data_IF_507008149835
#
_entry.id   IF_507008149835
#
_cell.length_a   1.000
_cell.length_b   1.000
_cell.length_c   1.000
_cell.angle_alpha   90.00
_cell.angle_beta   90.00
_cell.angle_gamma   90.00
#
_symmetry.space_group_name_H-M   'P 1'
#
loop_
_entity.id
_entity.type
_entity.pdbx_description
1 polymer ?
#
# COMPACT_ATOMS: atom_id res chain seq x y z
N UNK A 1 -12.93 23.92 52.86
CA UNK A 1 -12.99 24.92 52.08
C UNK A 1 -13.51 24.37 51.29
N UNK A 2 -14.79 25.53 50.80
CA UNK A 2 -15.68 25.12 49.59
C UNK A 2 -15.47 25.27 48.39
N UNK A 3 -15.54 24.28 47.75
CA UNK A 3 -15.36 24.16 46.38
C UNK A 3 -15.23 25.01 45.30
N UNK A 4 -17.01 25.63 45.79
CA UNK A 4 -17.47 27.06 45.16
C UNK A 4 -16.92 27.81 44.98
N UNK A 5 -16.14 28.27 45.88
CA UNK A 5 -15.05 29.80 46.35
C UNK A 5 -14.57 29.65 45.04
N UNK A 6 -13.67 28.53 45.39
CA UNK A 6 -12.29 28.30 44.66
C UNK A 6 -12.70 28.46 43.04
N UNK A 7 -13.61 27.84 42.12
CA UNK A 7 -14.47 28.15 41.05
C UNK A 7 -14.30 29.66 40.61
N UNK A 8 -15.36 29.96 41.21
CA UNK A 8 -15.57 31.79 41.41
C UNK A 8 -14.01 32.50 41.59
N UNK A 9 -13.19 31.94 41.83
CA UNK A 9 -11.93 32.98 42.10
C UNK A 9 -10.79 32.64 40.89
N UNK A 10 -10.84 31.46 40.31
CA UNK A 10 -10.06 31.06 39.25
C UNK A 10 -10.61 31.23 37.66
N UNK A 11 -12.10 31.62 37.89
CA UNK A 11 -12.85 31.50 36.60
C UNK A 11 -12.88 30.64 35.32
N UNK A 12 -13.96 30.07 34.35
CA UNK A 12 -13.82 29.07 34.03
C UNK A 12 -12.90 29.26 32.67
N UNK A 13 -12.18 30.33 32.03
CA UNK A 13 -11.57 30.41 31.38
C UNK A 13 -10.15 29.65 31.40
N UNK A 14 -9.05 29.42 33.18
CA UNK A 14 -8.41 28.28 32.60
C UNK A 14 -8.74 27.20 32.52
N UNK A 15 -9.38 26.63 33.12
CA UNK A 15 -10.04 25.14 33.22
C UNK A 15 -10.94 25.07 31.87
N UNK A 16 -11.50 25.56 30.77
CA UNK A 16 -11.91 25.43 29.49
C UNK A 16 -10.36 25.36 28.98
N UNK A 17 -9.08 25.97 28.91
CA UNK A 17 -8.02 25.78 28.02
C UNK A 17 -6.87 24.51 28.71
N UNK A 18 -7.06 23.76 30.43
CA UNK A 18 -6.75 23.05 30.46
C UNK A 18 -7.57 21.72 29.68
N UNK A 19 -8.86 22.04 29.51
CA UNK A 19 -9.77 20.93 29.06
C UNK A 19 -9.37 20.71 27.34
N UNK A 20 -9.30 21.76 26.75
CA UNK A 20 -9.06 21.93 25.35
C UNK A 20 -7.31 21.36 24.49
N UNK A 21 -6.38 21.67 26.55
CA UNK A 21 -5.16 20.99 26.13
C UNK A 21 -4.82 19.51 26.13
N UNK A 22 -5.83 18.73 27.23
CA UNK A 22 -6.15 17.57 27.74
C UNK A 22 -6.37 17.10 25.92
N UNK A 23 -7.39 17.42 25.41
CA UNK A 23 -8.32 17.07 24.10
C UNK A 23 -7.10 16.69 23.26
N UNK A 24 -6.90 17.96 23.26
CA UNK A 24 -5.40 18.32 22.14
C UNK A 24 -4.38 17.09 22.05
N UNK A 25 -3.65 16.89 23.40
CA UNK A 25 -2.66 16.17 23.85
C UNK A 25 -2.85 14.59 23.55
N UNK A 26 -4.35 14.12 24.36
CA UNK A 26 -4.89 13.18 23.88
C UNK A 26 -5.19 12.88 22.50
N UNK A 27 -5.63 14.03 21.71
CA UNK A 27 -5.83 13.30 20.46
C UNK A 27 -4.54 13.43 19.52
N UNK A 28 -3.48 14.20 19.64
CA UNK A 28 -1.91 14.07 19.64
C UNK A 28 -1.37 12.73 20.33
N UNK A 29 -1.80 12.06 21.10
CA UNK A 29 -1.24 10.99 20.91
C UNK A 29 -1.99 9.33 20.77
N UNK A 30 -3.20 9.49 20.86
CA UNK A 30 -4.50 8.64 19.94
C UNK A 30 -3.76 8.41 18.68
N UNK A 31 -3.49 9.12 17.73
CA UNK A 31 -3.55 9.46 16.24
C UNK A 31 -1.71 8.91 16.01
N UNK A 32 -0.70 9.23 16.92
CA UNK A 32 0.73 8.42 16.46
C UNK A 32 -0.04 6.73 16.89
N UNK A 33 0.19 6.21 15.80
CA UNK A 33 0.84 4.80 15.80
C UNK A 33 2.00 4.70 16.07
N UNK A 34 2.37 3.71 17.25
CA UNK A 34 3.49 3.44 17.80
C UNK A 34 3.95 2.23 17.82
N UNK A 35 4.59 2.10 16.39
CA UNK A 35 4.99 0.84 15.63
C UNK A 35 6.66 0.53 16.16
N UNK A 36 6.43 -0.91 16.81
CA UNK A 36 8.04 -0.92 16.58
C UNK A 36 8.11 -1.57 15.67
N UNK A 37 9.07 -0.26 14.57
CA UNK A 37 10.06 -0.29 13.53
C UNK A 37 11.19 -1.14 13.64
N UNK A 38 11.56 -1.65 14.65
CA UNK A 38 13.02 -2.61 14.68
C UNK A 38 12.68 -4.13 14.16
N UNK A 39 11.28 -4.55 14.14
CA UNK A 39 10.83 -5.83 13.41
C UNK A 39 10.88 -6.18 12.79
N UNK A 40 10.37 -5.09 11.37
CA UNK A 40 10.36 -5.67 10.37
C UNK A 40 11.05 -4.93 9.34
N UNK A 41 11.51 -5.51 8.38
CA UNK A 41 11.99 -4.88 7.33
C UNK A 41 11.28 -4.55 5.94
N UNK A 42 9.77 -5.10 5.83
CA UNK A 42 9.31 -4.29 5.29
C UNK A 42 7.76 -3.85 6.68
N UNK A 43 7.23 -2.51 6.04
CA UNK A 43 5.65 -2.64 6.60
C UNK A 43 5.52 -1.35 6.13
N UNK A 44 4.70 -1.43 5.69
CA UNK A 44 3.90 -0.29 4.39
C UNK A 44 2.43 -0.58 4.74
N UNK A 45 1.51 0.97 4.60
CA UNK A 45 0.27 1.03 4.42
C UNK A 45 -0.28 1.80 3.74
N UNK A 46 -1.66 1.21 3.19
CA UNK A 46 -2.69 1.60 2.02
C UNK A 46 -4.19 1.72 2.60
N UNK A 47 -4.30 3.42 2.65
CA UNK A 47 -6.04 3.79 2.52
C UNK A 47 -6.15 3.36 1.35
N UNK A 48 -7.42 2.89 1.95
CA UNK A 48 -8.37 2.15 0.35
C UNK A 48 -9.63 3.13 0.06
N UNK A 49 -9.66 3.13 -1.51
CA UNK A 49 -10.34 4.60 -1.94
C UNK A 49 -11.55 5.19 -1.22
N UNK A 50 -12.28 4.19 -0.51
CA UNK A 50 -13.37 4.46 0.17
C UNK A 50 -13.15 5.05 1.39
N UNK A 51 -11.36 5.26 1.86
CA UNK A 51 -11.29 5.79 3.15
C UNK A 51 -11.44 5.11 4.75
N UNK A 52 -12.07 3.95 4.05
CA UNK A 52 -12.80 3.28 6.01
C UNK A 52 -12.06 2.48 6.35
N UNK A 53 -10.64 1.55 5.75
CA UNK A 53 -9.96 0.76 6.01
C UNK A 53 -8.54 0.88 5.63
N UNK A 54 -7.53 0.70 6.33
CA UNK A 54 -5.87 0.40 5.99
C UNK A 54 -6.20 -0.79 5.61
N UNK A 55 -4.99 -0.92 5.07
CA UNK A 55 -4.74 -2.43 4.20
C UNK A 55 -2.93 -2.33 4.76
N UNK A 56 -2.69 -3.21 5.52
CA UNK A 56 -1.21 -2.97 6.11
C UNK A 56 -0.50 -4.26 5.07
N UNK A 57 1.02 -4.20 3.85
CA UNK A 57 1.69 -5.02 3.96
C UNK A 57 2.48 -5.18 4.79
N UNK A 58 2.92 -6.59 5.19
CA UNK A 58 4.30 -6.50 6.30
C UNK A 58 5.16 -7.85 6.00
N UNK A 59 6.38 -7.87 6.50
CA UNK A 59 7.70 -8.50 6.46
C UNK A 59 8.38 -8.48 7.68
N UNK A 60 8.70 -9.68 8.22
CA UNK A 60 10.28 -9.64 9.32
C UNK A 60 10.85 -11.13 9.31
N UNK A 61 12.30 -10.87 9.84
CA UNK A 61 12.63 -12.50 9.71
C UNK A 61 11.97 -12.98 10.68
N UNK A 62 11.84 -14.45 10.11
CA UNK A 62 11.52 -15.93 10.81
C UNK A 62 12.79 -15.92 11.98
N UNK A 63 12.32 -17.24 12.69
CA UNK A 63 13.41 -17.90 13.62
C UNK A 63 14.60 -18.25 12.60
N UNK A 64 15.24 -18.72 13.39
CA UNK A 64 16.20 -20.07 12.76
C UNK A 64 15.52 -21.11 11.98
N UNK A 65 15.63 -21.40 10.51
CA UNK A 65 15.63 -22.38 9.88
C UNK A 65 13.73 -22.55 9.65
N UNK A 66 12.81 -21.28 10.29
CA UNK A 66 12.11 -20.33 9.35
C UNK A 66 11.42 -19.84 8.38
N UNK A 67 11.08 -19.74 7.38
CA UNK A 67 10.48 -18.47 6.62
C UNK A 67 10.19 -17.47 7.33
N UNK A 68 10.47 -16.35 6.37
CA UNK A 68 9.64 -15.16 6.54
C UNK A 68 8.51 -14.99 6.75
N UNK A 69 7.97 -14.05 8.19
CA UNK A 69 7.15 -13.97 8.44
C UNK A 69 6.01 -12.31 7.57
N UNK A 70 5.53 -13.21 6.56
CA UNK A 70 4.91 -11.94 5.75
C UNK A 70 3.37 -12.27 5.46
N UNK A 71 2.62 -10.72 5.47
CA UNK A 71 0.99 -11.17 5.39
C UNK A 71 0.20 -9.80 5.36
N UNK A 72 -0.51 -9.65 4.68
CA UNK A 72 -1.72 -8.38 4.66
C UNK A 72 -2.64 -8.34 5.87
N UNK A 73 -2.91 -7.58 6.60
CA UNK A 73 -4.05 -7.46 7.29
C UNK A 73 -4.72 -6.14 6.67
N UNK A 74 -6.61 -5.98 6.58
CA UNK A 74 -7.33 -5.07 6.49
C UNK A 74 -8.04 -4.91 7.61
N UNK A 75 -7.65 -3.34 8.28
CA UNK A 75 -8.13 -2.99 9.72
C UNK A 75 -8.86 -1.72 9.12
N UNK A 76 -10.07 -1.47 10.00
CA UNK A 76 -10.84 -0.08 10.09
C UNK A 76 -9.56 0.92 10.39
N UNK A 77 -10.22 2.31 9.95
CA UNK A 77 -8.95 2.97 10.17
C UNK A 77 -9.62 3.59 11.41
N UNK A 78 -7.72 3.52 11.96
CA UNK A 78 -7.74 4.00 13.08
C UNK A 78 -7.72 3.01 14.28
N UNK A 79 -7.57 2.09 13.59
CA UNK A 79 -7.42 0.55 14.66
C UNK A 79 -5.80 0.62 14.22
N UNK A 80 -5.43 -0.03 15.47
CA UNK A 80 -3.27 -0.04 15.48
C UNK A 80 -3.47 -1.27 14.57
N UNK A 81 -2.07 -1.30 13.96
CA UNK A 81 -1.54 -1.91 13.20
C UNK A 81 -1.30 -4.04 14.07
N UNK A 82 -0.94 -4.94 14.21
CA UNK A 82 -0.41 -6.12 14.87
C UNK A 82 -0.93 -7.08 13.82
N UNK A 83 0.04 -7.85 13.50
CA UNK A 83 0.15 -9.49 12.78
C UNK A 83 -0.82 -10.21 13.13
N UNK A 84 -2.28 -10.07 14.17
CA UNK A 84 -3.24 -10.81 14.59
C UNK A 84 -4.72 -10.12 14.58
N UNK A 85 -4.27 -8.66 14.36
CA UNK A 85 -5.27 -7.98 13.99
C UNK A 85 -6.46 -7.73 12.66
N UNK A 86 -7.56 -6.95 13.08
CA UNK A 86 -8.22 -7.31 12.10
C UNK A 86 -8.73 -8.84 10.79
N UNK A 87 -8.82 -8.35 9.28
CA UNK A 87 -8.83 -9.74 8.83
C UNK A 87 -7.63 -9.86 7.86
N UNK A 88 -6.84 -11.00 8.19
CA UNK A 88 -5.96 -11.51 7.33
C UNK A 88 -6.48 -11.47 5.65
N UNK A 89 -5.64 -11.46 4.88
CA UNK A 89 -5.62 -12.25 3.42
C UNK A 89 -4.03 -12.64 2.87
N UNK A 90 -4.14 -13.79 2.20
CA UNK A 90 -2.57 -14.46 1.61
C UNK A 90 -1.85 -13.69 0.45
N UNK A 91 -2.70 -12.65 -0.23
CA UNK A 91 -2.45 -12.54 -1.11
C UNK A 91 -2.29 -11.02 -1.51
N UNK A 92 -1.04 -10.69 -2.57
CA UNK A 92 -0.90 -9.46 -3.44
C UNK A 92 -2.31 -8.85 -4.07
N UNK A 93 -1.67 -7.82 -3.98
CA UNK A 93 -2.49 -6.53 -5.00
C UNK A 93 -2.35 -6.36 -6.33
N UNK A 94 -3.08 -6.73 -7.25
CA UNK A 94 -2.39 -6.44 -8.66
C UNK A 94 -3.00 -5.07 -8.96
N UNK A 95 -4.30 -4.90 -8.48
CA UNK A 95 -5.16 -3.20 -8.87
C UNK A 95 -6.32 -3.15 -7.76
N UNK A 96 -6.82 -1.74 -7.86
CA UNK A 96 -8.31 -1.47 -7.41
C UNK A 96 -9.18 -1.62 -9.32
N UNK A 97 -10.05 -2.20 -8.76
CA UNK A 97 -10.79 -2.34 -9.93
C UNK A 97 -11.82 -1.22 -9.85
N UNK A 98 -12.79 -0.71 -8.85
CA UNK A 98 -13.53 -0.24 -7.82
C UNK A 98 -13.25 0.43 -6.58
N UNK A 99 -13.81 1.35 -6.35
CA UNK A 99 -13.20 1.25 -4.47
C UNK A 99 -13.66 0.38 -3.50
N UNK A 100 -14.20 -1.17 -3.69
CA UNK A 100 -14.85 -1.98 -3.17
C UNK A 100 -14.63 -3.45 -3.88
N UNK A 101 -13.83 -3.03 -4.95
CA UNK A 101 -13.19 -4.30 -5.51
C UNK A 101 -11.84 -4.49 -5.84
N UNK A 102 -11.07 -5.21 -5.49
CA UNK A 102 -9.44 -5.56 -5.80
C UNK A 102 -9.63 -7.06 -6.37
N UNK A 103 -8.31 -6.78 -7.33
CA UNK A 103 -7.65 -7.31 -8.28
C UNK A 103 -6.71 -8.17 -8.01
N UNK A 104 -6.43 -9.87 -8.07
CA UNK A 104 -5.40 -10.61 -7.48
C UNK A 104 -5.20 -11.55 -8.65
N UNK A 105 -4.28 -11.39 -8.84
CA UNK A 105 -3.53 -12.36 -9.90
C UNK A 105 -3.04 -13.72 -9.28
N UNK A 106 -3.25 -15.08 -10.08
CA UNK A 106 -3.14 -16.08 -8.19
C UNK A 106 -2.28 -17.31 -9.52
N UNK A 107 -1.50 -18.02 -9.58
CA UNK A 107 -0.80 -18.59 -10.66
C UNK A 107 -0.78 -20.51 -10.02
N UNK A 108 -1.28 -21.29 -10.44
CA UNK A 108 -1.62 -22.14 -9.79
C UNK A 108 -0.95 -23.70 -10.16
N UNK A 109 -0.12 -23.55 -11.08
CA UNK A 109 0.66 -24.41 -11.39
C UNK A 109 1.99 -24.28 -11.93
N UNK A 110 3.47 -25.04 -10.88
CA UNK A 110 4.21 -25.46 -11.45
C UNK A 110 4.26 -26.31 -12.27
N UNK A 111 5.22 -25.78 -13.96
CA UNK A 111 5.19 -26.61 -14.73
C UNK A 111 4.10 -26.83 -15.79
N UNK A 112 3.15 -26.45 -15.90
CA UNK A 112 2.29 -26.08 -16.96
C UNK A 112 2.97 -25.25 -17.99
N UNK A 113 2.74 -25.60 -19.23
CA UNK A 113 3.09 -24.44 -20.34
C UNK A 113 2.18 -23.72 -19.88
N UNK A 114 3.06 -22.42 -20.10
CA UNK A 114 2.45 -20.42 -19.28
C UNK A 114 1.68 -20.57 -20.60
N UNK A 115 0.22 -19.75 -20.07
CA UNK A 115 -0.41 -19.61 -21.00
C UNK A 115 -0.96 -17.95 -20.09
N UNK A 116 -1.40 -16.96 -21.15
CA UNK A 116 -1.31 -15.27 -20.39
C UNK A 116 -3.07 -15.36 -20.46
N UNK A 117 -3.16 -16.42 -21.01
CA UNK A 117 -5.37 -16.51 -20.86
C UNK A 117 -5.52 -16.81 -19.38
N UNK A 118 -6.60 -16.58 -18.25
CA UNK A 118 -7.09 -16.94 -17.40
C UNK A 118 -7.41 -17.85 -17.55
N UNK A 119 -7.32 -19.28 -16.64
CA UNK A 119 -7.73 -20.45 -16.58
C UNK A 119 -9.09 -20.03 -15.62
N UNK A 120 -9.36 -19.61 -14.74
CA UNK A 120 -9.90 -19.86 -14.11
C UNK A 120 -10.35 -17.87 -13.38
N UNK A 121 -11.93 -17.82 -13.06
CA UNK A 121 -11.64 -16.20 -12.16
C UNK A 121 -12.94 -16.72 -10.86
N UNK A 122 -12.44 -16.51 -9.71
CA UNK A 122 -13.26 -16.99 -8.85
C UNK A 122 -13.63 -14.78 -7.89
N UNK A 123 -14.81 -15.07 -6.99
CA UNK A 123 -14.78 -14.16 -6.09
C UNK A 123 -14.89 -14.21 -5.00
N UNK A 124 -14.14 -13.71 -4.04
CA UNK A 124 -14.10 -13.86 -2.52
C UNK A 124 -14.79 -12.18 -1.58
N UNK A 125 -15.57 -12.38 -0.90
CA UNK A 125 -15.67 -11.52 -0.02
C UNK A 125 -14.70 -11.03 1.01
N UNK A 126 -13.99 -10.08 1.09
CA UNK A 126 -12.89 -10.13 2.03
C UNK A 126 -14.05 -9.02 3.19
N UNK A 127 -14.58 -8.93 3.44
CA UNK A 127 -15.37 -7.82 4.71
C UNK A 127 -16.23 -7.43 3.63
N UNK A 128 -16.19 -5.69 3.74
CA UNK A 128 -16.64 -5.00 2.91
C UNK A 128 -16.22 -5.11 1.36
N UNK A 129 -15.17 -5.88 0.89
CA UNK A 129 -14.59 -5.90 -0.78
C UNK A 129 -14.58 -7.16 -1.45
N UNK A 130 -14.95 -6.83 -2.29
CA UNK A 130 -14.75 -8.08 -3.50
C UNK A 130 -13.72 -8.51 -3.94
N UNK A 131 -12.78 -9.54 -3.52
CA UNK A 131 -11.31 -9.90 -4.25
C UNK A 131 -11.94 -10.61 -5.30
N UNK A 132 -11.99 -10.12 -6.79
CA UNK A 132 -11.54 -10.62 -7.80
C UNK A 132 -10.41 -11.25 -7.99
N UNK A 133 -10.14 -12.84 -7.86
CA UNK A 133 -9.56 -13.87 -8.15
C UNK A 133 -8.66 -14.28 -9.65
N UNK A 134 -7.82 -14.22 -10.37
CA UNK A 134 -8.01 -14.61 -11.66
C UNK A 134 -6.56 -15.34 -11.42
N UNK A 135 -7.00 -16.63 -11.87
CA UNK A 135 -5.86 -17.95 -11.38
C UNK A 135 -5.10 -18.07 -13.10
N UNK A 136 -4.12 -17.89 -13.32
CA UNK A 136 -3.12 -18.65 -14.36
C UNK A 136 -2.70 -20.18 -14.08
N UNK A 137 -3.01 -20.43 -15.44
CA UNK A 137 -2.25 -21.97 -15.13
C UNK A 137 -0.52 -21.62 -16.02
N UNK A 138 0.34 -20.81 -14.86
CA UNK A 138 1.66 -20.43 -15.39
C UNK A 138 2.46 -20.78 -14.19
N UNK A 139 3.74 -20.93 -14.05
CA UNK A 139 4.57 -20.63 -13.05
C UNK A 139 4.99 -18.54 -13.91
N UNK A 140 4.90 -18.21 -12.47
CA UNK A 140 5.91 -16.68 -12.73
C UNK A 140 7.69 -16.74 -12.97
N UNK A 141 7.46 -16.85 -14.03
CA UNK A 141 8.94 -17.48 -15.00
C UNK A 141 9.81 -16.25 -15.16
N UNK A 142 10.60 -16.07 -13.84
CA UNK A 142 11.70 -14.80 -13.79
C UNK A 142 10.73 -13.54 -13.01
N UNK A 143 11.62 -12.68 -13.42
CA UNK A 143 11.58 -11.27 -12.44
C UNK A 143 12.37 -10.30 -13.13
N UNK A 144 11.79 -8.96 -13.76
CA UNK A 144 12.49 -7.94 -14.01
C UNK A 144 12.77 -6.70 -13.11
N UNK A 145 13.70 -6.31 -12.91
CA UNK A 145 13.48 -4.55 -12.05
C UNK A 145 14.19 -4.11 -13.15
N UNK A 146 13.41 -2.72 -13.04
CA UNK A 146 14.12 -1.46 -13.87
C UNK A 146 13.75 -0.22 -13.33
N UNK A 147 15.05 0.38 -12.83
CA UNK A 147 15.16 1.61 -12.30
C UNK A 147 15.13 2.72 -13.39
N UNK A 148 14.22 4.06 -12.90
CA UNK A 148 14.19 5.06 -13.81
C UNK A 148 13.85 6.36 -12.91
N UNK A 149 14.70 6.97 -13.50
CA UNK A 149 14.25 8.55 -13.52
C UNK A 149 12.95 9.31 -14.08
N UNK A 150 12.52 10.49 -13.00
CA UNK A 150 11.39 10.91 -13.86
C UNK A 150 11.00 12.60 -13.45
N UNK A 151 10.51 12.90 -14.30
CA UNK A 151 10.04 14.22 -14.40
C UNK A 151 8.60 15.44 -13.50
N UNK A 152 7.77 14.23 -13.51
CA UNK A 152 6.38 14.08 -12.73
C UNK A 152 5.44 13.20 -13.02
N UNK A 153 5.00 12.85 -11.72
CA UNK A 153 3.93 12.15 -11.84
C UNK A 153 2.90 12.72 -11.21
N UNK A 154 1.68 11.89 -10.87
CA UNK A 154 0.22 12.42 -10.41
C UNK A 154 -0.80 11.59 -10.67
N UNK A 155 -1.90 11.30 -9.80
CA UNK A 155 -2.99 10.17 -9.60
C UNK A 155 -4.03 10.83 -10.59
N UNK A 156 -4.94 10.91 -11.26
CA UNK A 156 -5.68 10.33 -12.36
C UNK A 156 -6.62 9.29 -12.18
N UNK A 157 -7.74 9.30 -12.41
CA UNK A 157 -8.71 8.29 -12.40
C UNK A 157 -8.39 6.58 -12.44
N UNK A 158 -8.04 6.60 -10.86
CA UNK A 158 -7.63 5.85 -10.36
C UNK A 158 -5.93 4.81 -10.54
N UNK A 159 -5.42 5.49 -11.44
CA UNK A 159 -4.28 5.10 -12.09
C UNK A 159 -2.99 6.17 -11.50
N UNK A 160 -1.75 5.56 -11.01
CA UNK A 160 -0.42 7.05 -10.98
C UNK A 160 -0.28 7.04 -12.24
N UNK A 161 0.21 7.73 -12.98
CA UNK A 161 0.88 8.69 -13.95
C UNK A 161 1.74 8.88 -14.07
N UNK A 162 2.96 8.57 -14.96
CA UNK A 162 4.60 9.20 -14.70
C UNK A 162 5.15 9.49 -16.34
N UNK A 163 5.38 10.72 -15.89
CA UNK A 163 5.79 11.56 -17.39
C UNK A 163 7.14 12.13 -17.00
N UNK A 164 7.99 11.89 -18.73
CA UNK A 164 9.51 12.22 -18.84
C UNK A 164 10.19 11.24 -17.70
N UNK A 165 9.93 9.97 -18.78
CA UNK A 165 10.69 8.91 -18.20
C UNK A 165 12.30 8.77 -18.81
N UNK A 166 13.24 9.29 -17.56
CA UNK A 166 14.82 9.33 -18.63
C UNK A 166 15.50 7.83 -18.62
N UNK A 167 16.36 7.53 -19.55
CA UNK A 167 17.10 6.22 -19.29
C UNK A 167 16.37 4.76 -20.14
N UNK A 168 15.07 5.27 -20.42
CA UNK A 168 13.57 4.69 -21.49
C UNK A 168 13.50 5.08 -22.78
N UNK A 169 13.08 4.62 -23.59
CA UNK A 169 12.71 4.70 -24.98
C UNK A 169 10.92 5.16 -25.09
N UNK A 170 10.66 4.56 -23.59
CA UNK A 170 8.84 5.29 -23.10
C UNK A 170 9.29 5.89 -22.18
N UNK A 171 8.63 7.02 -22.74
CA UNK A 171 8.63 8.31 -21.96
C UNK A 171 7.45 9.28 -21.09
N UNK A 172 6.33 7.97 -20.83
CA UNK A 172 5.28 8.12 -20.08
C UNK A 172 4.60 6.61 -19.68
N UNK A 173 4.66 6.30 -18.33
CA UNK A 173 3.49 5.18 -18.02
C UNK A 173 2.79 5.38 -17.11
N UNK A 174 1.64 4.90 -17.24
CA UNK A 174 0.45 4.77 -16.47
C UNK A 174 -0.07 3.49 -15.45
N UNK A 175 -0.09 2.96 -14.45
CA UNK A 175 -0.08 1.89 -13.44
C UNK A 175 -1.19 2.42 -12.64
N UNK A 176 -2.43 1.16 -12.45
CA UNK A 176 -3.13 1.22 -11.71
C UNK A 176 -2.88 1.08 -10.55
N UNK A 177 -3.64 1.96 -9.51
CA UNK A 177 -3.69 2.02 -8.16
C UNK A 177 -3.42 0.36 -7.20
N UNK A 178 -2.86 0.20 -6.19
CA UNK A 178 -2.69 -1.18 -5.42
C UNK A 178 -1.51 -1.49 -5.14
N UNK A 179 -0.81 -2.00 -6.03
CA UNK A 179 0.76 -2.31 -5.97
C UNK A 179 1.88 -1.32 -6.44
N UNK A 180 1.48 -0.14 -5.76
CA UNK A 180 2.49 1.07 -5.81
C UNK A 180 2.57 1.12 -4.62
N UNK A 181 4.07 1.35 -4.07
CA UNK A 181 4.72 1.59 -2.71
C UNK A 181 5.40 2.86 -2.93
N UNK A 182 4.89 3.73 -2.36
CA UNK A 182 5.72 5.30 -1.92
C UNK A 182 6.40 4.73 -1.11
N UNK A 183 7.99 5.50 -1.20
CA UNK A 183 8.74 5.84 0.02
C UNK A 183 9.17 7.62 0.25
N UNK A 184 9.11 7.92 1.34
CA UNK A 184 9.33 9.53 1.77
C UNK A 184 9.98 9.82 2.73
N UNK A 185 10.29 10.76 2.40
CA UNK A 185 11.03 11.67 3.70
C UNK A 185 10.62 12.73 4.01
N UNK A 186 10.30 13.13 5.20
CA UNK A 186 9.67 14.30 5.99
C UNK A 186 8.20 14.73 4.99
N UNK A 187 7.19 13.39 4.20
CA UNK A 187 6.40 13.78 3.01
C UNK A 187 6.92 14.16 2.13
N UNK A 188 8.17 13.92 1.80
CA UNK A 188 8.67 14.27 -0.06
C UNK A 188 8.89 13.15 -0.24
N UNK A 189 8.19 12.59 -1.55
CA UNK A 189 8.61 11.19 -2.47
C UNK A 189 9.67 10.98 -2.90
N UNK A 190 10.25 10.38 -2.02
CA UNK A 190 11.72 9.87 -2.47
C UNK A 190 11.82 8.61 -3.99
N UNK A 191 11.30 7.90 -3.86
CA UNK A 191 11.08 6.95 -4.53
C UNK A 191 10.04 5.80 -4.10
N UNK A 192 9.31 5.31 -5.66
CA UNK A 192 8.08 4.87 -6.35
C UNK A 192 8.29 3.35 -6.66
N UNK A 193 8.14 2.41 -5.93
CA UNK A 193 8.26 0.84 -6.46
C UNK A 193 6.80 0.95 -6.94
N UNK A 194 6.97 0.26 -7.99
CA UNK A 194 5.68 -0.64 -9.13
C UNK A 194 5.81 -1.93 -9.51
N UNK A 195 5.01 -2.88 -7.98
CA UNK A 195 5.10 -4.06 -8.59
C UNK A 195 3.73 -4.76 -9.42
N UNK A 196 4.16 -5.61 -10.36
CA UNK A 196 2.96 -6.31 -11.51
C UNK A 196 3.66 -7.67 -12.31
N UNK A 197 2.45 -7.93 -13.19
CA UNK A 197 3.12 -9.08 -13.67
C UNK A 197 2.62 -8.33 -15.53
N UNK A 198 3.83 -8.87 -15.91
CA UNK A 198 4.20 -8.86 -17.28
C UNK A 198 3.61 -9.60 -18.24
N UNK A 199 2.55 -9.93 -19.54
CA UNK A 199 2.34 -10.66 -20.48
C UNK A 199 2.97 -10.26 -22.08
N UNK A 200 4.11 -11.35 -22.20
CA UNK A 200 3.96 -11.43 -23.49
C UNK A 200 4.36 -12.41 -24.09
N UNK A 201 4.69 -12.33 -25.56
CA UNK A 201 5.27 -13.63 -26.20
C UNK A 201 6.72 -13.70 -26.59
N UNK A 202 7.66 -14.51 -26.18
CA UNK A 202 8.92 -14.63 -26.35
C UNK A 202 9.56 -14.77 -28.14
N UNK A 203 11.00 -14.38 -28.03
CA UNK A 203 11.08 -14.72 -28.97
C UNK A 203 10.74 -16.59 -30.31
N UNK A 204 10.55 -16.99 -29.28
CA UNK A 204 9.98 -18.60 -29.54
C UNK A 204 8.31 -18.43 -29.93
N UNK A 205 7.95 -17.21 -29.85
CA UNK A 205 6.50 -16.90 -29.77
C UNK A 205 5.64 -18.05 -28.87
N UNK A 206 6.30 -17.97 -27.45
CA UNK A 206 5.62 -18.74 -26.40
C UNK A 206 5.15 -17.95 -25.20
N UNK A 207 3.91 -17.56 -24.83
CA UNK A 207 3.52 -17.39 -23.85
C UNK A 207 3.89 -17.61 -22.92
N UNK A 208 4.21 -16.16 -22.04
CA UNK A 208 5.55 -15.80 -20.89
C UNK A 208 4.52 -14.35 -19.97
N UNK A 209 4.21 -15.44 -18.74
CA UNK A 209 3.91 -14.04 -17.42
C UNK A 209 5.19 -14.09 -16.46
N UNK A 210 5.37 -12.21 -16.65
CA UNK A 210 6.54 -12.69 -15.29
C UNK A 210 6.27 -11.55 -14.32
N UNK A 211 6.94 -11.35 -12.83
CA UNK A 211 6.66 -10.73 -12.35
C UNK A 211 7.83 -9.40 -12.73
N UNK A 212 7.32 -8.16 -12.99
CA UNK A 212 7.61 -6.53 -13.18
C UNK A 212 8.09 -5.62 -11.94
N UNK A 213 9.05 -5.38 -11.92
CA UNK A 213 9.04 -4.13 -10.54
C UNK A 213 10.25 -2.96 -11.32
N UNK A 214 9.20 -1.77 -11.53
CA UNK A 214 9.47 -0.11 -11.70
C UNK A 214 9.96 0.28 -10.54
N UNK A 215 10.92 1.19 -10.91
CA UNK A 215 11.35 1.99 -9.70
C UNK A 215 11.38 3.04 -9.77
N UNK A 216 10.96 4.66 -9.99
CA UNK A 216 10.86 5.61 -10.46
C UNK A 216 11.47 6.82 -9.21
N UNK A 217 12.41 7.29 -9.42
CA UNK A 217 12.62 8.50 -8.64
C UNK A 217 12.52 9.87 -9.68
N UNK A 218 11.77 10.71 -8.21
CA UNK A 218 11.72 11.98 -9.01
C UNK A 218 12.34 12.86 -9.47
N UNK A 219 12.96 13.72 -10.28
CA UNK A 219 14.11 14.75 -10.23
C UNK A 219 13.29 15.86 -9.52
N UNK A 220 11.78 16.15 -8.94
CA UNK A 220 11.58 17.10 -8.46
C UNK A 220 10.92 16.74 -7.58
N UNK A 221 10.95 17.45 -6.56
CA UNK A 221 10.69 16.83 -4.95
C UNK A 221 8.73 17.12 -5.43
N UNK A 222 8.10 16.34 -5.00
CA UNK A 222 7.08 15.42 -5.11
C UNK A 222 5.95 15.60 -3.67
N UNK A 223 4.89 16.20 -2.97
CA UNK A 223 4.91 15.75 -1.99
C UNK A 223 3.86 14.80 -1.98
N UNK A 224 3.62 14.15 -1.21
CA UNK A 224 2.56 12.90 -0.57
C UNK A 224 1.38 13.37 -1.08
N UNK A 225 1.20 14.59 -0.52
CA UNK A 225 -0.16 15.12 -0.74
C UNK A 225 -0.51 15.26 -2.04
N UNK A 226 0.14 15.61 -2.81
CA UNK A 226 -0.50 16.12 -4.43
C UNK A 226 -1.21 15.15 -4.94
N UNK A 227 -0.43 13.54 -4.12
CA UNK A 227 -0.94 12.81 -5.05
C UNK A 227 -2.29 11.92 -4.64
N UNK A 228 -2.77 12.49 -3.46
CA UNK A 228 -3.32 12.35 -2.52
C UNK A 228 -3.42 11.32 -1.58
N UNK A 229 -3.90 10.20 -1.17
CA UNK A 229 -3.84 9.82 0.27
C UNK A 229 -4.20 8.43 -0.07
N UNK A 230 -4.96 7.67 -0.98
CA UNK A 230 -5.65 6.66 -1.33
C UNK A 230 -5.34 5.60 -2.50
N UNK A 231 -5.18 4.35 -2.27
CA UNK A 231 -4.56 3.25 -3.45
C UNK A 231 -3.38 3.08 -3.64
N UNK A 232 -2.16 3.83 -2.48
CA UNK A 232 -1.26 2.66 -2.77
C UNK A 232 -0.61 3.01 -1.14
N UNK A 233 0.29 2.04 -1.29
CA UNK A 233 1.07 1.92 0.02
C UNK A 233 2.11 2.75 0.23
N UNK A 234 2.14 3.55 1.62
CA UNK A 234 3.15 4.47 2.15
C UNK A 234 4.02 3.37 2.60
N UNK A 235 5.49 3.48 2.65
CA UNK A 235 6.69 2.93 3.71
C UNK A 235 6.47 3.86 5.31
N UNK A 236 6.38 2.64 5.95
CA UNK A 236 6.37 3.03 7.23
C UNK A 236 8.01 3.05 8.07
N UNK A 237 8.59 2.51 7.71
CA UNK A 237 10.19 2.21 7.77
C UNK A 237 10.99 3.48 6.93
#
# INVERSE_FOLDING_TARGET
>A
MNLKKIIDRIGYFPIAFFLLSIIGVTYYFTHREYLDKSEYYELTRQLTPDEKYYIYKYARYGAAFTGDITGYRLLERGERFAENAGKSFPYGFDAWLSKDTILVNRFDQAGADADTAPSRIDYESLGNFTVKQVFYKSTMNGGGHSEYTCDSLYVSRGKLIILGIHDSDVKSMAFPLGPITIHSHAGIVSKLVIDGIRKYHDAANKPMITSESYEFIPYRSVSIKELGETGYYLSLL
#
